data_IF_488966806858
#
_entry.id   IF_488966806858
#
_cell.length_a   1.000
_cell.length_b   1.000
_cell.length_c   1.000
_cell.angle_alpha   90.00
_cell.angle_beta   90.00
_cell.angle_gamma   90.00
#
_symmetry.space_group_name_H-M   'P 1'
#
loop_
_entity.id
_entity.type
_entity.pdbx_description
1 polymer ?
#
# COMPACT_ATOMS: atom_id res chain seq x y z
N UNK A 1 7.13 -12.70 -16.02
CA UNK A 1 6.39 -10.79 -15.76
C UNK A 1 7.55 -9.98 -15.96
N UNK A 2 7.12 -8.82 -16.84
CA UNK A 2 7.37 -7.38 -17.12
C UNK A 2 6.68 -6.41 -16.42
N UNK A 3 8.24 -5.48 -15.79
CA UNK A 3 7.40 -4.12 -15.44
C UNK A 3 7.76 -3.02 -16.20
N UNK A 4 6.35 -2.11 -16.16
CA UNK A 4 6.95 -0.58 -17.02
C UNK A 4 6.49 0.32 -15.74
N UNK A 5 7.20 1.95 -16.20
CA UNK A 5 7.10 2.49 -16.08
C UNK A 5 5.44 3.58 -15.95
N UNK A 6 5.13 3.86 -15.10
CA UNK A 6 3.54 4.86 -15.50
C UNK A 6 3.75 6.06 -16.24
N UNK A 7 5.01 6.61 -16.19
CA UNK A 7 5.72 7.70 -17.26
C UNK A 7 6.82 7.06 -18.25
N UNK A 8 6.78 6.33 -18.78
CA UNK A 8 7.23 5.91 -19.65
C UNK A 8 8.68 5.42 -20.20
N UNK A 9 9.22 5.24 -18.56
CA UNK A 9 10.67 4.75 -18.99
C UNK A 9 10.77 3.98 -19.73
N UNK A 10 11.69 3.64 -20.75
CA UNK A 10 12.05 2.85 -21.70
C UNK A 10 12.32 1.64 -21.39
N UNK A 11 12.81 1.56 -20.53
CA UNK A 11 13.80 0.00 -19.85
C UNK A 11 12.66 -0.64 -19.03
N UNK A 12 12.16 -2.25 -19.02
CA UNK A 12 11.56 -2.82 -18.90
C UNK A 12 12.04 -3.89 -17.76
N UNK A 13 11.49 -4.10 -16.75
CA UNK A 13 12.30 -4.22 -15.39
C UNK A 13 11.69 -5.92 -15.42
N UNK A 14 12.51 -6.35 -14.40
CA UNK A 14 12.02 -7.78 -13.22
C UNK A 14 11.48 -7.40 -12.13
N UNK A 15 11.01 -8.29 -11.41
CA UNK A 15 10.46 -8.03 -10.20
C UNK A 15 11.25 -7.75 -8.95
N UNK A 16 12.32 -8.04 -9.00
CA UNK A 16 13.43 -8.23 -7.78
C UNK A 16 14.77 -6.79 -8.52
N UNK A 17 14.72 -6.51 -9.49
CA UNK A 17 15.05 -5.00 -9.95
C UNK A 17 13.97 -4.17 -9.43
N UNK A 18 12.68 -3.99 -9.63
CA UNK A 18 12.18 -2.99 -8.90
C UNK A 18 11.91 -3.01 -7.71
N UNK A 19 12.26 -4.02 -7.11
CA UNK A 19 11.81 -4.59 -5.70
C UNK A 19 12.62 -3.05 -4.44
N UNK A 20 14.06 -3.38 -5.46
CA UNK A 20 14.96 -2.85 -4.73
C UNK A 20 15.13 -1.12 -5.44
N UNK A 21 15.12 -0.87 -6.54
CA UNK A 21 14.88 0.58 -7.23
C UNK A 21 13.56 1.45 -6.59
N UNK A 22 12.03 0.65 -6.45
CA UNK A 22 10.47 1.18 -5.76
C UNK A 22 10.53 2.35 -6.85
N UNK A 23 11.29 3.64 -7.52
CA UNK A 23 10.91 4.07 -8.53
C UNK A 23 11.29 4.38 -9.61
N UNK A 24 10.44 4.89 -10.52
CA UNK A 24 11.19 4.60 -11.80
C UNK A 24 12.19 5.74 -11.94
N UNK A 25 13.25 5.60 -13.40
CA UNK A 25 14.31 6.93 -13.31
C UNK A 25 13.39 8.00 -13.81
N UNK A 26 12.47 7.68 -14.18
CA UNK A 26 11.64 9.14 -14.98
C UNK A 26 10.82 9.16 -13.57
N UNK A 27 10.93 9.02 -12.24
CA UNK A 27 9.83 9.79 -11.06
C UNK A 27 8.33 8.73 -11.42
N UNK A 28 8.36 7.92 -12.09
CA UNK A 28 6.83 7.15 -12.26
C UNK A 28 6.68 5.98 -11.63
N UNK A 29 5.87 5.36 -11.02
CA UNK A 29 5.86 3.88 -10.56
C UNK A 29 5.97 2.98 -11.38
N UNK A 30 6.06 1.41 -10.88
CA UNK A 30 6.35 0.08 -11.67
C UNK A 30 4.98 -0.30 -11.62
N UNK A 31 4.43 -0.84 -12.37
CA UNK A 31 3.29 -1.55 -12.75
C UNK A 31 3.45 -2.65 -13.81
N UNK A 32 2.92 -3.84 -13.62
CA UNK A 32 3.04 -4.64 -14.40
C UNK A 32 2.51 -4.34 -16.14
N UNK A 33 3.52 -4.97 -16.88
CA UNK A 33 2.97 -4.92 -18.10
C UNK A 33 1.45 -5.30 -18.99
N UNK A 34 1.03 -6.36 -17.89
CA UNK A 34 -0.09 -7.00 -17.64
C UNK A 34 -0.52 -7.42 -17.13
N UNK A 35 -2.10 -7.38 -16.46
CA UNK A 35 -2.28 -7.76 -15.37
C UNK A 35 -2.99 -9.62 -15.32
N UNK A 36 -2.09 -10.21 -14.92
CA UNK A 36 -2.44 -12.20 -14.81
C UNK A 36 -3.95 -11.85 -14.83
N UNK A 37 -4.28 -13.07 -15.36
CA UNK A 37 -6.03 -13.49 -14.93
C UNK A 37 -6.16 -15.19 -14.33
N UNK A 38 -6.95 -14.69 -13.73
CA UNK A 38 -7.58 -15.79 -12.33
C UNK A 38 -9.11 -16.10 -13.12
N UNK A 39 -9.08 -17.61 -13.74
CA UNK A 39 -10.43 -17.99 -13.65
C UNK A 39 -11.37 -18.36 -13.00
N UNK A 40 -12.63 -18.29 -13.37
CA UNK A 40 -13.58 -19.13 -12.22
C UNK A 40 -12.92 -20.46 -11.39
N UNK A 41 -12.52 -21.46 -12.13
CA UNK A 41 -11.60 -22.77 -12.00
C UNK A 41 -10.63 -22.39 -11.04
N UNK A 42 -9.53 -21.25 -11.40
CA UNK A 42 -8.68 -20.83 -10.26
C UNK A 42 -9.34 -20.80 -9.22
N UNK A 43 -10.46 -19.56 -9.13
CA UNK A 43 -11.06 -19.20 -7.77
C UNK A 43 -11.58 -20.23 -7.36
N UNK A 44 -11.96 -21.55 -7.36
CA UNK A 44 -12.44 -22.61 -6.81
C UNK A 44 -11.12 -22.89 -6.19
N UNK A 45 -9.98 -23.79 -6.67
CA UNK A 45 -9.44 -23.74 -6.30
C UNK A 45 -8.59 -22.88 -5.08
N UNK A 46 -8.39 -21.92 -5.25
CA UNK A 46 -8.30 -21.13 -4.53
C UNK A 46 -8.60 -21.21 -3.03
N UNK A 47 -9.97 -20.90 -2.78
CA UNK A 47 -10.94 -20.77 -2.17
C UNK A 47 -10.75 -21.89 -1.24
N UNK A 48 -9.76 -22.90 -1.20
CA UNK A 48 -9.63 -23.84 0.03
C UNK A 48 -8.15 -23.89 0.21
N UNK A 49 -7.13 -22.73 -0.16
CA UNK A 49 -5.61 -22.58 0.44
C UNK A 49 -5.97 -21.85 1.83
N UNK A 50 -4.97 -22.15 2.41
CA UNK A 50 -3.91 -21.21 3.39
C UNK A 50 -4.04 -20.09 3.04
N UNK A 51 -4.14 -19.05 3.47
CA UNK A 51 -3.71 -17.46 3.21
C UNK A 51 -2.24 -17.29 3.03
N UNK A 52 -0.75 -18.17 3.18
CA UNK A 52 0.39 -18.08 2.61
C UNK A 52 0.12 -18.59 1.45
N UNK A 53 -0.34 -19.97 1.43
CA UNK A 53 -0.71 -20.86 -0.11
C UNK A 53 -1.00 -20.17 -1.23
N UNK A 54 -2.29 -19.31 -0.79
CA UNK A 54 -2.49 -18.37 -1.45
C UNK A 54 -1.87 -16.92 -1.99
N UNK A 55 -1.10 -16.48 -1.30
CA UNK A 55 -0.02 -15.78 -1.34
C UNK A 55 1.18 -15.91 -1.83
N UNK A 56 1.49 -16.93 -2.26
CA UNK A 56 2.23 -17.48 -2.93
C UNK A 56 1.46 -17.98 -4.41
N UNK A 57 0.54 -18.35 -4.48
CA UNK A 57 -0.22 -18.38 -5.38
C UNK A 57 -0.32 -17.24 -6.40
N UNK A 58 -0.78 -16.40 -6.08
CA UNK A 58 -0.73 -14.74 -6.00
C UNK A 58 0.13 -13.72 -6.70
N UNK A 59 1.07 -14.49 -5.89
CA UNK A 59 2.42 -13.21 -6.30
C UNK A 59 3.06 -14.34 -7.05
N UNK A 60 3.17 -15.51 -7.12
CA UNK A 60 3.79 -16.16 -8.79
C UNK A 60 3.33 -15.84 -9.92
N UNK A 61 2.15 -15.43 -9.85
CA UNK A 61 1.76 -14.80 -11.16
C UNK A 61 2.47 -13.17 -11.76
N UNK A 62 3.10 -12.59 -10.83
CA UNK A 62 4.03 -10.86 -11.11
C UNK A 62 5.35 -11.49 -10.92
N UNK A 63 5.73 -12.57 -9.99
CA UNK A 63 7.38 -12.90 -9.70
C UNK A 63 7.86 -13.77 -10.23
N UNK A 64 8.63 -13.84 -11.29
CA UNK A 64 8.98 -15.09 -12.53
C UNK A 64 10.79 -14.59 -12.24
N UNK A 65 11.08 -14.68 -11.05
CA UNK A 65 12.28 -14.16 -11.14
C UNK A 65 12.83 -14.70 -9.91
N UNK A 66 11.99 -14.73 -9.02
CA UNK A 66 12.37 -16.34 -8.03
C UNK A 66 11.67 -17.22 -8.20
N UNK A 67 12.71 -18.59 -7.77
CA UNK A 67 12.52 -19.36 -7.57
C UNK A 67 11.23 -19.72 -7.05
N UNK A 68 10.09 -20.61 -7.24
CA UNK A 68 9.01 -20.90 -6.83
C UNK A 68 8.93 -21.89 -5.40
N UNK A 69 10.01 -22.72 -5.08
CA UNK A 69 10.14 -23.06 -3.49
C UNK A 69 10.47 -22.09 -2.78
N UNK A 70 11.63 -21.18 -3.39
CA UNK A 70 11.89 -20.09 -2.41
C UNK A 70 10.66 -18.75 -2.18
N UNK A 71 10.31 -18.72 -3.09
CA UNK A 71 9.21 -17.58 -3.32
C UNK A 71 7.88 -18.39 -2.26
N UNK A 72 7.64 -19.70 -2.00
CA UNK A 72 6.76 -20.25 -1.53
C UNK A 72 7.30 -20.68 0.24
N UNK A 73 8.43 -20.55 -0.10
CA UNK A 73 9.40 -20.53 1.84
C UNK A 73 8.47 -19.06 1.98
N UNK A 74 8.81 -18.02 1.23
CA UNK A 74 9.04 -16.68 1.74
C UNK A 74 7.64 -16.03 2.48
N UNK A 75 6.35 -16.77 1.57
CA UNK A 75 5.11 -16.83 1.85
C UNK A 75 4.98 -17.38 3.02
N UNK A 76 5.36 -18.61 3.21
CA UNK A 76 4.74 -19.37 4.63
C UNK A 76 6.24 -18.90 5.71
N UNK A 77 7.41 -18.27 5.78
CA UNK A 77 7.96 -17.11 6.40
C UNK A 77 6.91 -16.31 6.76
N UNK A 78 6.22 -15.65 6.13
CA UNK A 78 5.59 -14.03 6.66
C UNK A 78 4.31 -14.23 7.06
N UNK A 79 3.58 -15.27 6.78
CA UNK A 79 2.30 -15.25 7.56
C UNK A 79 1.86 -16.17 8.05
N UNK A 80 2.36 -16.27 9.29
CA UNK A 80 2.24 -17.24 10.79
C UNK A 80 1.10 -16.53 11.49
N UNK A 81 1.05 -17.61 12.41
CA UNK A 81 0.27 -17.56 13.50
C UNK A 81 0.44 -16.24 14.89
N UNK A 82 1.86 -16.79 15.01
CA UNK A 82 2.54 -16.16 15.48
C UNK A 82 2.81 -14.60 15.55
N UNK A 83 3.27 -14.31 14.24
CA UNK A 83 3.45 -13.03 13.73
C UNK A 83 1.78 -12.36 13.62
N UNK A 84 1.02 -12.81 13.32
CA UNK A 84 -0.75 -12.15 12.91
C UNK A 84 -1.44 -12.30 13.97
N UNK A 85 -1.19 -13.71 14.90
CA UNK A 85 -2.50 -13.38 15.77
C UNK A 85 -3.25 -15.23 15.87
N UNK A 86 -3.30 -15.69 14.64
CA UNK A 86 -4.31 -16.52 13.88
C UNK A 86 -4.08 -17.12 12.76
N UNK A 87 -4.52 -18.47 12.60
CA UNK A 87 -3.74 -18.95 11.19
C UNK A 87 -4.94 -18.48 9.87
N UNK A 88 -5.95 -17.80 10.12
CA UNK A 88 -6.35 -16.86 9.02
C UNK A 88 -5.88 -15.96 8.52
N UNK A 89 -4.65 -15.32 9.32
CA UNK A 89 -3.88 -14.15 8.77
C UNK A 89 -5.23 -12.78 9.00
N UNK A 90 -5.78 -13.18 7.75
CA UNK A 90 -7.13 -11.84 8.24
C UNK A 90 -8.09 -12.45 8.16
N UNK A 91 -8.58 -12.46 9.45
CA UNK A 91 -10.18 -13.30 9.88
C UNK A 91 -11.47 -12.21 9.17
N UNK A 92 -12.14 -12.85 8.82
CA UNK A 92 -13.09 -11.95 8.01
C UNK A 92 -14.63 -11.93 9.61
N UNK A 93 -14.92 -11.06 10.47
CA UNK A 93 -15.81 -11.05 11.26
C UNK A 93 -17.75 -10.41 10.50
N UNK A 94 -18.47 -11.15 10.56
CA UNK A 94 -20.05 -10.78 9.94
C UNK A 94 -19.78 -9.52 11.25
N UNK A 95 -21.22 -8.69 10.86
CA UNK A 95 -20.79 -7.18 11.86
C UNK A 95 -22.92 -7.59 11.46
N UNK A 96 -23.45 -7.81 10.39
CA UNK A 96 -24.62 -7.88 9.77
C UNK A 96 -24.74 -8.73 8.80
N UNK A 97 -26.04 -9.49 8.41
CA UNK A 97 -25.87 -10.03 7.12
C UNK A 97 -25.13 -9.64 6.05
N UNK A 98 -25.14 -8.26 5.90
CA UNK A 98 -24.74 -7.85 4.39
C UNK A 98 -23.16 -6.77 4.85
N UNK A 99 -22.59 -6.88 6.08
CA UNK A 99 -21.82 -5.91 6.33
C UNK A 99 -20.68 -6.94 7.55
N UNK A 100 -19.21 -6.92 6.85
CA UNK A 100 -18.39 -7.49 7.41
C UNK A 100 -17.22 -6.61 7.59
N UNK A 101 -16.11 -7.21 8.37
CA UNK A 101 -14.69 -6.37 8.60
C UNK A 101 -13.78 -7.33 8.61
N UNK A 102 -12.85 -7.02 7.17
CA UNK A 102 -11.95 -7.63 6.83
C UNK A 102 -10.46 -7.00 8.26
N UNK A 103 -10.11 -7.94 9.06
CA UNK A 103 -9.17 -7.65 10.31
C UNK A 103 -7.63 -7.75 9.54
N UNK A 104 -7.03 -6.57 9.01
CA UNK A 104 -5.86 -6.00 8.76
C UNK A 104 -5.28 -6.07 10.31
N UNK A 105 -5.76 -5.90 11.37
CA UNK A 105 -4.53 -4.81 12.03
C UNK A 105 -4.01 -6.30 13.20
N UNK A 106 -4.31 -7.15 12.84
CA UNK A 106 -3.41 -8.39 14.13
C UNK A 106 -2.23 -8.64 13.75
N UNK A 107 -1.20 -8.09 12.93
CA UNK A 107 0.12 -8.25 12.84
C UNK A 107 0.93 -7.70 14.23
N UNK A 108 2.41 -7.10 13.84
CA UNK A 108 3.19 -7.16 15.15
C UNK A 108 2.54 -5.54 15.92
N UNK A 109 2.51 -5.04 14.58
CA UNK A 109 2.26 -3.21 15.30
C UNK A 109 1.22 -3.11 14.79
N UNK A 110 0.12 -3.48 14.93
CA UNK A 110 -1.39 -3.72 14.64
C UNK A 110 -1.91 -2.57 14.13
N UNK A 111 -1.52 -3.22 13.06
CA UNK A 111 -1.74 -2.22 11.59
C UNK A 111 -1.57 -3.15 10.12
N UNK A 112 -2.78 -2.30 9.29
CA UNK A 112 -2.93 -3.11 8.10
C UNK A 112 -1.06 -3.22 7.14
N UNK A 113 -0.55 -2.09 7.56
CA UNK A 113 0.73 -1.94 7.05
C UNK A 113 1.45 -3.35 6.95
N UNK A 114 1.57 -3.70 8.04
CA UNK A 114 2.20 -5.06 8.56
C UNK A 114 1.84 -6.52 7.30
N UNK A 115 0.65 -6.64 6.61
CA UNK A 115 0.64 -7.42 5.60
C UNK A 115 1.25 -6.73 4.84
N UNK A 116 2.24 -5.80 3.86
CA UNK A 116 2.91 -5.55 3.53
C UNK A 116 4.13 -5.83 3.47
N UNK A 117 4.23 -4.91 4.57
CA UNK A 117 5.58 -4.91 5.40
C UNK A 117 6.74 -5.91 5.56
N UNK A 118 5.89 -7.22 6.52
CA UNK A 118 6.21 -8.21 6.61
C UNK A 118 6.76 -9.17 5.05
N UNK A 119 6.12 -9.06 4.66
CA UNK A 119 6.64 -9.88 3.16
C UNK A 119 7.64 -9.17 2.41
N UNK A 120 7.64 -7.75 2.33
CA UNK A 120 8.94 -7.49 1.83
C UNK A 120 9.92 -6.92 2.43
N UNK A 121 10.12 -6.92 3.73
CA UNK A 121 11.21 -7.43 4.61
C UNK A 121 12.37 -9.03 4.39
N UNK A 122 11.30 -10.30 4.20
CA UNK A 122 11.49 -11.19 3.68
C UNK A 122 12.21 -11.58 2.06
N UNK A 123 11.29 -10.30 1.37
CA UNK A 123 12.22 -10.19 -0.12
C UNK A 123 13.18 -9.25 -0.56
N UNK A 124 13.51 -8.55 1.04
CA UNK A 124 14.68 -7.70 0.76
C UNK A 124 15.87 -8.40 0.93
N UNK A 125 15.38 -9.00 2.64
CA UNK A 125 16.98 -10.49 3.06
C UNK A 125 17.11 -11.30 1.82
N UNK A 126 15.92 -11.97 1.24
CA UNK A 126 16.45 -12.81 0.55
C UNK A 126 17.25 -11.96 -1.05
N UNK A 127 16.75 -10.96 -1.96
CA UNK A 127 17.51 -10.54 -3.20
C UNK A 127 18.51 -9.68 -2.60
N UNK A 128 18.97 -9.22 -1.79
CA UNK A 128 20.25 -8.55 -0.91
C UNK A 128 21.16 -10.04 -0.82
N UNK A 129 20.68 -11.12 -0.16
CA UNK A 129 21.31 -12.57 0.20
C UNK A 129 21.97 -12.88 -0.93
N UNK A 130 20.77 -13.15 -2.14
CA UNK A 130 21.16 -13.17 -3.83
C UNK A 130 22.31 -12.39 -4.42
N UNK A 131 22.46 -11.53 -3.77
CA UNK A 131 23.12 -10.49 -4.86
C UNK A 131 24.66 -10.14 -3.99
N UNK A 132 24.55 -10.43 -2.62
CA UNK A 132 25.78 -10.13 -2.04
C UNK A 132 25.74 -8.58 -1.57
N UNK A 133 24.64 -7.74 -1.25
CA UNK A 133 24.30 -6.41 -1.73
C UNK A 133 23.85 -6.15 -0.42
N UNK A 134 24.02 -4.73 0.42
CA UNK A 134 23.79 -4.32 1.81
C UNK A 134 22.40 -3.22 1.29
N UNK A 135 21.92 -2.82 1.99
CA UNK A 135 20.60 -1.55 1.78
C UNK A 135 20.03 -1.12 3.19
N UNK A 136 20.58 0.16 3.28
CA UNK A 136 20.16 0.90 4.67
C UNK A 136 19.33 1.87 4.15
N UNK A 137 17.64 1.53 4.76
CA UNK A 137 16.67 2.21 4.53
C UNK A 137 16.77 3.34 5.20
N UNK A 138 16.38 4.68 4.84
CA UNK A 138 16.16 5.86 5.15
C UNK A 138 14.61 6.32 5.02
N UNK A 139 13.71 6.52 6.21
CA UNK A 139 12.75 6.79 6.60
C UNK A 139 12.43 7.95 7.33
N UNK A 140 10.84 8.83 6.95
CA UNK A 140 10.45 9.71 8.30
C UNK A 140 9.28 9.31 9.12
N UNK A 141 8.64 9.36 10.21
CA UNK A 141 7.44 8.58 10.13
C UNK A 141 6.77 9.50 11.51
N UNK A 142 5.30 9.50 11.29
CA UNK A 142 4.76 10.04 12.34
C UNK A 142 3.98 9.16 13.19
N UNK A 143 4.37 8.04 12.90
CA UNK A 143 4.23 6.48 14.28
C UNK A 143 4.12 5.64 12.93
N UNK A 144 2.85 5.28 12.77
CA UNK A 144 2.24 4.04 12.17
C UNK A 144 3.54 3.19 11.46
N UNK A 145 3.90 4.12 10.11
CA UNK A 145 4.50 3.44 8.97
C UNK A 145 5.77 3.39 9.39
N UNK A 146 6.27 3.58 10.72
CA UNK A 146 7.63 3.40 10.84
C UNK A 146 7.51 2.38 12.05
N UNK A 147 7.02 2.08 12.92
CA UNK A 147 6.95 0.83 13.72
C UNK A 147 6.36 -0.38 12.46
N UNK A 148 5.65 -0.37 11.50
CA UNK A 148 5.31 -1.17 10.04
C UNK A 148 6.54 -1.68 9.88
N UNK A 149 7.95 -0.81 9.28
CA UNK A 149 8.67 -0.75 8.47
C UNK A 149 10.04 -1.30 9.40
N UNK A 150 10.00 -1.27 11.04
CA UNK A 150 11.05 -1.77 12.14
C UNK A 150 10.78 -2.72 12.07
N UNK A 151 9.41 -3.80 12.40
CA UNK A 151 9.12 -4.84 12.84
C UNK A 151 9.40 -5.75 11.13
N UNK A 152 9.63 -5.19 10.41
CA UNK A 152 9.64 -5.98 8.99
C UNK A 152 10.80 -5.86 8.88
N UNK A 153 11.71 -5.24 9.15
CA UNK A 153 13.12 -5.35 8.41
C UNK A 153 14.00 -5.31 9.91
N UNK A 154 13.33 -5.54 11.22
CA UNK A 154 14.36 -5.78 12.47
C UNK A 154 15.24 -7.40 12.29
N UNK A 155 16.33 -7.62 12.83
CA UNK A 155 17.11 -8.80 12.46
C UNK A 155 16.88 -9.39 11.01
N UNK A 156 16.77 -9.08 10.21
CA UNK A 156 17.35 -9.13 8.80
C UNK A 156 18.66 -8.55 7.97
N UNK A 157 19.02 -9.68 7.59
CA UNK A 157 20.48 -9.67 7.11
C UNK A 157 20.67 -8.68 5.75
N UNK A 158 22.04 -7.78 5.60
CA UNK A 158 21.81 -7.07 4.62
C UNK A 158 20.91 -5.90 4.68
N UNK A 159 19.92 -5.61 5.60
CA UNK A 159 19.34 -4.38 5.56
C UNK A 159 19.27 -3.71 7.14
N UNK A 160 19.37 -2.40 6.86
CA UNK A 160 19.61 -1.30 8.48
C UNK A 160 18.62 -0.58 8.30
N UNK A 161 18.13 -0.14 9.46
CA UNK A 161 16.97 0.99 9.29
C UNK A 161 16.73 2.02 9.88
N UNK A 162 17.08 3.17 9.33
CA UNK A 162 17.50 5.06 10.04
C UNK A 162 16.27 5.49 9.75
N UNK A 163 15.66 5.74 10.59
CA UNK A 163 13.98 6.14 10.84
C UNK A 163 14.11 7.20 11.63
N UNK A 164 13.43 7.95 10.93
CA UNK A 164 13.61 9.78 11.84
C UNK A 164 12.09 9.60 11.94
N UNK A 165 11.99 10.50 13.29
CA UNK A 165 10.38 10.32 13.75
C UNK A 165 10.22 11.95 14.87
N UNK A 166 9.54 13.06 14.65
CA UNK A 166 9.47 14.23 15.34
C UNK A 166 9.68 14.04 17.13
N UNK A 167 10.43 14.29 17.73
CA UNK A 167 10.61 14.50 19.13
C UNK A 167 9.50 14.93 20.08
N UNK A 168 8.70 13.82 20.60
CA UNK A 168 7.72 14.55 21.86
C UNK A 168 6.40 14.59 20.51
N UNK A 169 6.39 14.21 19.18
CA UNK A 169 4.83 14.20 18.74
C UNK A 169 4.24 13.08 18.19
N UNK A 170 4.77 11.65 18.68
CA UNK A 170 4.33 10.94 18.37
C UNK A 170 3.30 10.36 19.10
N UNK A 171 2.17 9.37 19.22
CA UNK A 171 1.50 8.72 20.18
C UNK A 171 2.71 7.60 21.37
N UNK A 172 2.36 7.93 22.53
CA UNK A 172 3.06 6.67 23.49
C UNK A 172 3.29 5.38 22.76
N UNK A 173 2.04 5.02 22.87
CA UNK A 173 1.90 3.75 21.87
C UNK A 173 2.73 3.52 20.68
N UNK A 174 2.76 4.11 19.84
CA UNK A 174 3.82 4.03 18.50
C UNK A 174 5.01 4.39 18.86
N UNK A 175 5.32 5.12 19.97
CA UNK A 175 6.96 5.80 20.23
C UNK A 175 7.55 4.13 20.94
N UNK A 176 6.47 3.48 21.89
CA UNK A 176 6.91 2.67 22.53
C UNK A 176 7.16 1.45 20.96
N UNK A 177 6.36 1.32 20.53
CA UNK A 177 6.73 -0.12 19.49
C UNK A 177 7.89 0.48 18.55
N UNK A 178 8.62 1.63 18.18
CA UNK A 178 9.68 1.99 17.72
C UNK A 178 11.04 1.39 18.44
N UNK A 179 10.94 2.79 19.37
CA UNK A 179 11.97 3.17 20.22
C UNK A 179 12.40 1.81 21.34
N UNK A 180 11.69 0.84 21.92
CA UNK A 180 11.89 -0.29 22.06
C UNK A 180 12.44 -1.05 22.08
N UNK A 181 12.85 -1.44 20.66
CA UNK A 181 13.74 -2.34 19.79
C UNK A 181 15.12 -2.35 19.83
N UNK A 182 15.99 -3.19 20.30
CA UNK A 182 17.08 -3.68 20.58
C UNK A 182 17.79 -4.24 19.15
N UNK A 183 17.04 -4.20 18.44
CA UNK A 183 17.77 -5.06 17.24
C UNK A 183 18.95 -4.40 16.53
N UNK A 184 20.04 -4.98 16.34
CA UNK A 184 21.15 -3.67 16.25
C UNK A 184 21.35 -3.13 14.80
N UNK A 185 20.06 -3.07 13.91
CA UNK A 185 20.36 -3.06 12.56
C UNK A 185 19.05 -1.69 12.26
N UNK A 186 18.06 -1.31 13.93
CA UNK A 186 17.45 -0.82 13.76
C UNK A 186 17.76 0.19 14.52
N UNK A 187 17.62 2.00 13.66
CA UNK A 187 18.26 2.90 14.66
C UNK A 187 17.17 4.06 14.09
N UNK A 188 16.72 4.56 15.65
CA UNK A 188 15.52 5.20 15.87
C UNK A 188 16.53 6.91 16.16
N UNK A 189 15.72 7.81 15.53
CA UNK A 189 16.61 9.12 14.92
C UNK A 189 15.59 10.27 15.48
N UNK A 190 15.33 10.74 16.70
CA UNK A 190 14.46 11.55 17.01
C UNK A 190 14.99 12.65 16.92
N UNK A 191 14.04 13.21 15.98
CA UNK A 191 14.57 15.08 15.13
C UNK A 191 14.03 15.76 16.12
N UNK A 192 14.31 16.75 16.81
CA UNK A 192 14.13 17.90 17.63
C UNK A 192 13.09 18.92 17.05
N UNK A 193 12.06 18.54 16.05
CA UNK A 193 11.45 19.54 14.93
C UNK A 193 10.59 18.97 14.69
N UNK A 194 9.56 19.36 13.90
CA UNK A 194 8.25 18.49 13.55
C UNK A 194 8.37 17.71 12.15
N UNK A 195 6.98 16.75 12.26
CA UNK A 195 7.45 15.64 11.03
C UNK A 195 7.65 15.93 9.45
N UNK A 196 7.81 17.36 9.41
CA UNK A 196 8.09 17.98 7.85
C UNK A 196 9.56 18.34 7.38
N UNK A 197 10.00 18.44 9.11
CA UNK A 197 11.38 18.22 9.20
C UNK A 197 12.22 17.45 9.38
N UNK A 198 11.49 15.72 9.19
CA UNK A 198 12.18 14.87 8.98
C UNK A 198 12.14 14.40 7.72
N UNK A 199 10.64 14.86 6.53
CA UNK A 199 10.64 14.10 5.32
C UNK A 199 11.61 15.53 4.68
N UNK A 200 12.01 16.37 5.11
CA UNK A 200 12.74 17.63 4.21
C UNK A 200 14.84 16.63 4.56
N UNK A 201 14.95 16.50 5.96
CA UNK A 201 16.01 15.40 5.73
C UNK A 201 16.36 14.65 4.83
N UNK A 202 14.89 13.71 4.72
CA UNK A 202 14.68 12.31 3.42
C UNK A 202 14.44 13.25 2.16
N UNK A 203 14.22 13.82 1.88
CA UNK A 203 13.92 14.35 0.38
C UNK A 203 16.01 14.70 0.73
N UNK A 204 16.31 15.65 1.50
CA UNK A 204 17.38 16.43 1.16
C UNK A 204 18.63 14.73 1.04
N UNK A 205 18.79 14.10 1.58
CA UNK A 205 19.36 12.37 1.44
C UNK A 205 18.78 12.00 -0.02
N UNK A 206 17.38 12.14 -0.65
CA UNK A 206 17.38 11.44 -1.51
C UNK A 206 17.58 12.10 -2.70
N UNK A 207 18.25 13.28 -2.98
CA UNK A 207 18.41 14.61 -3.99
C UNK A 207 20.30 14.29 -3.96
N UNK A 208 20.71 14.17 -3.40
CA UNK A 208 22.02 13.40 -2.72
C UNK A 208 22.38 12.24 -3.44
N UNK A 209 22.80 11.81 -4.81
CA UNK A 209 23.11 10.91 -5.49
C UNK A 209 24.43 10.59 -5.04
N UNK A 210 25.27 11.18 -4.52
CA UNK A 210 26.99 10.40 -4.49
C UNK A 210 26.68 9.92 -2.67
N UNK A 211 25.66 10.63 -2.16
CA UNK A 211 25.42 10.37 -0.73
C UNK A 211 24.66 8.59 -1.06
N UNK A 212 23.82 8.36 -1.52
CA UNK A 212 22.87 7.31 -2.01
C UNK A 212 23.67 6.16 -2.31
N UNK A 213 24.74 6.66 -3.49
CA UNK A 213 25.51 6.08 -3.78
C UNK A 213 26.22 4.90 -2.65
N UNK A 214 27.36 5.66 -2.13
CA UNK A 214 28.35 5.44 -1.23
C UNK A 214 27.53 4.51 -0.04
N UNK A 215 26.72 5.36 0.55
CA UNK A 215 25.83 4.76 1.68
C UNK A 215 24.75 3.33 1.08
N UNK A 216 24.47 3.48 -0.29
CA UNK A 216 23.83 2.30 -0.23
C UNK A 216 22.10 2.75 0.06
N UNK A 217 21.70 3.78 0.42
CA UNK A 217 20.80 4.41 0.43
C UNK A 217 19.42 3.96 -0.42
N UNK A 218 18.56 3.56 0.47
CA UNK A 218 17.35 2.91 0.02
C UNK A 218 16.06 3.34 0.17
N UNK A 219 14.85 3.49 0.15
CA UNK A 219 13.69 4.01 0.78
C UNK A 219 12.68 2.75 0.17
N UNK A 220 11.87 2.57 2.06
CA UNK A 220 10.84 1.43 1.74
C UNK A 220 9.92 2.27 2.43
N UNK A 221 8.57 3.02 0.90
CA UNK A 221 7.79 3.97 0.85
C UNK A 221 6.54 3.22 0.29
N UNK A 222 5.75 4.14 0.44
CA UNK A 222 4.06 3.25 -0.09
C UNK A 222 3.82 2.92 -1.51
N UNK A 223 4.99 3.27 -2.45
CA UNK A 223 4.87 3.00 -3.84
C UNK A 223 5.56 1.82 -4.40
N UNK A 224 6.39 0.97 -3.15
CA UNK A 224 7.16 0.28 -3.80
C UNK A 224 5.91 -1.14 -3.95
N UNK A 225 5.92 -1.46 -5.58
CA UNK A 225 5.22 -2.46 -5.95
C UNK A 225 4.98 -3.93 -5.52
N UNK A 226 5.61 -4.09 -4.42
CA UNK A 226 5.91 -5.32 -3.29
C UNK A 226 4.82 -5.14 -2.43
N UNK A 227 5.03 -3.70 -2.06
CA UNK A 227 3.34 -4.03 -1.43
C UNK A 227 2.28 -3.90 -1.66
N UNK A 228 2.67 -3.39 -2.90
CA UNK A 228 0.77 -2.99 -3.17
C UNK A 228 0.55 -4.79 -3.66
N UNK A 229 1.03 -5.80 -4.86
CA UNK A 229 0.79 -6.88 -4.68
C UNK A 229 0.98 -7.84 -3.46
N UNK A 230 1.35 -7.42 -2.47
CA UNK A 230 0.77 -8.45 -1.37
C UNK A 230 -0.26 -8.00 -0.27
N UNK A 231 -0.65 -7.03 -1.11
CA UNK A 231 -2.45 -6.37 -0.69
C UNK A 231 -3.39 -7.24 -1.00
N UNK A 232 -2.71 -7.51 -2.70
CA UNK A 232 -3.80 -7.95 -3.40
C UNK A 232 -4.42 -9.38 -2.83
N UNK A 233 -3.37 -9.82 -2.15
CA UNK A 233 -3.99 -11.36 -1.58
C UNK A 233 -4.94 -11.28 -0.47
N UNK A 234 -5.30 -10.10 0.30
CA UNK A 234 -6.48 -9.89 1.20
C UNK A 234 -7.65 -9.74 0.70
N UNK A 235 -7.57 -9.41 -0.55
CA UNK A 235 -9.33 -8.99 -1.07
C UNK A 235 -9.47 -10.63 -1.19
N UNK A 236 -8.47 -11.35 -2.30
CA UNK A 236 -9.07 -12.63 -2.69
C UNK A 236 -9.29 -13.35 -1.06
N UNK A 237 -8.43 -13.25 -0.46
CA UNK A 237 -9.08 -14.20 1.23
C UNK A 237 -10.29 -13.68 2.09
N UNK A 238 -10.27 -12.42 1.89
CA UNK A 238 -11.63 -11.71 2.50
C UNK A 238 -12.90 -12.47 1.24
N UNK A 239 -12.81 -12.37 0.24
CA UNK A 239 -14.24 -12.82 -0.94
C UNK A 239 -14.11 -14.05 -0.36
N UNK A 240 -13.00 -14.98 -0.28
CA UNK A 240 -13.43 -16.28 0.23
C UNK A 240 -14.30 -16.41 1.09
N UNK A 241 -14.01 -15.76 2.61
CA UNK A 241 -14.51 -15.64 3.39
C UNK A 241 -15.95 -15.62 3.18
N UNK A 242 -15.89 -14.10 2.69
CA UNK A 242 -17.89 -13.59 2.75
C UNK A 242 -18.51 -14.35 1.99
N UNK A 243 -17.53 -14.94 0.65
CA UNK A 243 -18.86 -16.05 -0.20
C UNK A 243 -18.31 -17.30 -0.08
N UNK A 244 -18.52 -17.72 0.60
CA UNK A 244 -18.06 -19.61 1.01
C UNK A 244 -19.40 -20.30 0.28
N UNK A 245 -19.66 -20.12 -0.71
CA UNK A 245 -20.21 -21.28 -1.36
C UNK A 245 -21.12 -20.12 -2.84
N UNK A 246 -21.40 -18.72 -2.92
CA UNK A 246 -21.96 -18.68 -4.03
C UNK A 246 -21.27 -17.57 -4.98
N UNK A 247 -21.32 -17.29 -6.43
CA UNK A 247 -20.86 -16.51 -7.25
C UNK A 247 -21.27 -15.21 -7.38
N UNK A 248 -21.25 -15.09 -5.80
CA UNK A 248 -22.06 -13.36 -6.09
C UNK A 248 -20.55 -12.22 -5.73
N UNK A 249 -20.98 -11.16 -6.38
CA UNK A 249 -19.83 -10.41 -6.61
C UNK A 249 -19.78 -9.99 -4.84
N UNK A 250 -18.76 -9.45 -4.67
CA UNK A 250 -18.55 -8.07 -3.23
C UNK A 250 -18.41 -6.59 -3.53
N UNK A 251 -18.55 -5.70 -2.64
CA UNK A 251 -18.07 -4.75 -2.32
C UNK A 251 -16.79 -4.67 -1.14
N UNK A 252 -16.06 -4.00 -1.61
CA UNK A 252 -14.94 -3.30 -0.81
C UNK A 252 -15.40 -1.86 -0.45
N UNK A 253 -15.11 -1.54 0.93
CA UNK A 253 -14.82 -0.26 1.49
C UNK A 253 -13.79 -0.11 1.75
N UNK A 254 -12.89 0.82 1.63
CA UNK A 254 -11.54 0.89 1.74
C UNK A 254 -11.38 2.03 2.82
N UNK A 255 -10.94 2.58 3.89
CA UNK A 255 -10.30 3.45 4.32
C UNK A 255 -8.72 4.07 3.51
N UNK A 256 -8.63 5.13 2.91
CA UNK A 256 -8.24 5.56 2.04
C UNK A 256 -7.37 6.45 2.04
N UNK A 257 -6.16 6.55 2.25
CA UNK A 257 -5.11 7.89 2.54
C UNK A 257 -4.37 7.66 1.16
N UNK A 258 -2.95 7.47 1.24
CA UNK A 258 -2.01 7.18 0.01
C UNK A 258 -2.53 6.37 -1.60
N UNK A 259 -4.04 5.58 -1.62
CA UNK A 259 -4.53 4.75 -2.41
C UNK A 259 -3.80 3.69 -2.96
N UNK A 260 -3.16 2.85 -1.76
CA UNK A 260 -2.36 1.41 -2.22
C UNK A 260 -3.22 0.60 -1.86
N UNK A 261 -3.80 0.36 -0.36
CA UNK A 261 -5.00 -0.57 -0.31
C UNK A 261 -5.94 -0.54 -1.46
N UNK A 262 -6.64 0.26 -1.65
CA UNK A 262 -7.97 0.33 -2.84
C UNK A 262 -7.16 -0.11 -4.07
N UNK A 263 -6.15 0.19 -4.57
CA UNK A 263 -5.68 -0.21 -5.71
C UNK A 263 -4.97 -1.23 -5.90
N UNK A 264 -4.99 -1.72 -5.01
CA UNK A 264 -4.79 -3.34 -4.96
C UNK A 264 -6.02 -4.35 -5.18
N UNK A 265 -7.00 -3.35 -4.15
CA UNK A 265 -8.83 -3.57 -4.88
C UNK A 265 -8.62 -3.75 -6.31
N UNK A 266 -8.32 -2.94 -6.84
CA UNK A 266 -8.45 -2.62 -8.11
C UNK A 266 -7.94 -3.82 -9.36
N UNK A 267 -6.50 -4.06 -8.54
CA UNK A 267 -5.93 -4.96 -9.46
C UNK A 267 -6.21 -6.22 -9.25
N UNK A 268 -7.02 -6.62 -8.24
CA UNK A 268 -8.18 -7.69 -7.75
C UNK A 268 -9.02 -7.72 -8.60
N UNK A 269 -9.53 -6.73 -8.86
CA UNK A 269 -11.08 -7.11 -9.99
C UNK A 269 -10.05 -7.06 -11.38
N UNK A 270 -9.32 -6.14 -11.53
CA UNK A 270 -8.43 -6.45 -13.16
C UNK A 270 -8.06 -8.09 -13.18
N UNK A 271 -7.65 -8.78 -12.73
CA UNK A 271 -7.75 -10.18 -12.11
C UNK A 271 -8.49 -11.26 -12.36
N UNK A 272 -9.88 -10.38 -12.02
CA UNK A 272 -10.81 -11.38 -12.48
C UNK A 272 -11.56 -12.04 -11.31
N UNK A 273 -11.18 -11.27 -10.03
CA UNK A 273 -12.44 -11.15 -8.52
C UNK A 273 -13.39 -10.90 -8.31
N UNK A 274 -14.63 -10.87 -8.53
CA UNK A 274 -15.92 -10.81 -8.75
C UNK A 274 -16.00 -9.76 -7.54
N UNK A 275 -15.40 -8.26 -8.09
CA UNK A 275 -15.40 -7.29 -6.97
C UNK A 275 -16.73 -6.41 -8.10
N UNK A 276 -17.79 -6.23 -7.05
CA UNK A 276 -18.68 -4.77 -8.43
C UNK A 276 -18.45 -3.69 -7.69
N UNK A 277 -18.68 -3.10 -6.27
CA UNK A 277 -17.78 -1.48 -6.02
C UNK A 277 -16.34 -1.66 -5.14
N UNK A 278 -15.63 -0.68 -5.42
CA UNK A 278 -14.43 -0.60 -4.60
C UNK A 278 -14.91 1.17 -3.96
N UNK A 279 -15.23 1.23 -3.03
CA UNK A 279 -15.29 1.85 -2.34
C UNK A 279 -14.85 3.04 -1.74
N UNK A 280 -14.13 4.16 -2.37
CA UNK A 280 -12.89 5.00 -1.67
C UNK A 280 -13.79 5.85 -0.04
N UNK A 281 -13.39 5.23 0.97
CA UNK A 281 -13.83 6.48 2.34
C UNK A 281 -12.66 7.01 2.16
N UNK A 282 -13.01 8.54 2.28
CA UNK A 282 -11.95 9.62 3.29
C UNK A 282 -12.33 9.93 4.53
N UNK A 283 -11.43 10.62 5.36
CA UNK A 283 -11.74 11.39 6.17
C UNK A 283 -12.09 12.78 5.47
N UNK A 284 -11.33 13.98 6.85
CA UNK A 284 -11.57 15.23 5.90
C UNK A 284 -10.67 15.84 4.88
N UNK A 285 -9.66 15.22 4.86
CA UNK A 285 -8.46 15.20 3.77
C UNK A 285 -9.46 14.50 2.68
N UNK A 286 -10.54 15.21 1.88
CA UNK A 286 -10.85 14.62 0.79
C UNK A 286 -10.65 14.60 -0.75
N UNK A 287 -8.99 14.68 -0.65
CA UNK A 287 -8.66 15.12 -2.06
C UNK A 287 -8.85 13.89 -3.10
N UNK A 288 -9.33 12.48 -2.44
CA UNK A 288 -9.64 11.57 -3.28
C UNK A 288 -11.19 11.40 -4.01
N UNK A 289 -11.71 11.57 -3.24
CA UNK A 289 -13.57 12.14 -2.94
C UNK A 289 -13.72 12.66 -3.95
N UNK A 290 -12.68 14.17 -3.85
CA UNK A 290 -13.06 15.09 -4.96
C UNK A 290 -12.87 14.64 -6.39
N UNK A 291 -11.53 14.00 -6.69
CA UNK A 291 -11.40 13.36 -7.69
C UNK A 291 -12.60 12.50 -7.84
N UNK A 292 -12.62 11.45 -7.24
CA UNK A 292 -13.60 10.40 -8.01
C UNK A 292 -15.39 10.99 -8.22
N UNK A 293 -15.34 11.96 -7.76
CA UNK A 293 -17.04 12.48 -7.84
C UNK A 293 -16.68 13.81 -9.03
N UNK A 294 -15.24 14.34 -9.49
CA UNK A 294 -15.39 15.53 -10.12
C UNK A 294 -14.48 15.50 -11.32
N UNK A 295 -13.57 14.70 -11.45
CA UNK A 295 -12.47 14.29 -12.14
C UNK A 295 -11.37 15.22 -11.76
N UNK A 296 -11.47 15.92 -11.12
CA UNK A 296 -10.47 17.24 -10.71
C UNK A 296 -8.92 16.28 -9.03
N UNK A 297 -8.22 16.54 -9.92
CA UNK A 297 -7.45 15.85 -8.84
C UNK A 297 -6.99 17.63 -7.96
N UNK A 298 -6.44 17.97 -6.73
CA UNK A 298 -5.62 19.07 -6.43
C UNK A 298 -5.43 18.26 -5.40
N UNK A 299 -4.12 18.98 -5.47
CA UNK A 299 -3.04 18.99 -3.68
C UNK A 299 -3.93 19.92 -3.20
N UNK A 300 -3.90 19.20 -1.76
CA UNK A 300 -3.93 20.14 -0.30
C UNK A 300 -2.71 20.82 0.02
N UNK A 301 -2.64 22.23 -0.05
CA UNK A 301 -1.53 23.11 0.49
C UNK A 301 -1.58 22.38 2.53
N UNK A 302 -0.39 22.90 3.24
CA UNK A 302 -0.53 22.71 4.65
C UNK A 302 -1.97 23.10 4.88
N UNK A 303 -2.48 24.62 4.78
CA UNK A 303 -3.34 25.64 5.04
C UNK A 303 -4.45 24.47 5.00
N UNK A 304 -4.64 23.33 4.13
CA UNK A 304 -6.06 22.69 4.06
C UNK A 304 -5.88 21.09 3.96
N UNK A 305 -4.82 20.63 4.87
CA UNK A 305 -4.78 19.33 5.28
C UNK A 305 -5.08 19.61 7.06
N UNK A 306 -5.87 18.84 7.43
CA UNK A 306 -6.71 18.83 8.24
C UNK A 306 -6.34 17.86 9.36
N UNK A 307 -5.50 18.11 10.64
CA UNK A 307 -5.52 17.14 11.71
C UNK A 307 -6.85 16.31 11.60
N UNK A 308 -6.72 15.08 11.85
CA UNK A 308 -8.26 14.29 12.02
C UNK A 308 -7.46 13.26 13.41
N UNK A 309 -9.28 12.86 13.87
CA UNK A 309 -8.64 11.67 14.23
C UNK A 309 -8.51 10.29 13.56
N UNK A 310 -8.55 10.25 12.39
CA UNK A 310 -7.69 9.12 11.83
C UNK A 310 -6.33 9.42 10.72
N UNK A 311 -4.98 9.54 11.18
CA UNK A 311 -3.93 10.64 11.06
C UNK A 311 -3.11 9.91 9.82
N UNK A 312 -3.41 8.30 9.86
CA UNK A 312 -3.07 7.68 9.13
C UNK A 312 -3.28 8.31 7.13
N UNK A 313 -4.85 8.85 7.44
CA UNK A 313 -5.15 9.03 5.73
C UNK A 313 -5.25 10.78 5.78
N UNK A 314 -4.83 11.33 6.88
CA UNK A 314 -4.20 12.57 6.69
C UNK A 314 -3.85 13.31 5.82
N UNK A 315 -3.71 12.79 4.16
CA UNK A 315 -2.71 13.37 3.14
C UNK A 315 -3.34 14.41 2.18
N UNK A 316 -1.99 14.81 1.77
CA UNK A 316 -2.57 16.09 0.96
C UNK A 316 -2.29 15.66 -0.93
N UNK A 317 -1.64 14.63 -1.08
CA UNK A 317 -1.08 13.66 -2.21
C UNK A 317 -1.04 12.17 -2.14
N UNK A 318 -2.28 11.75 -2.80
CA UNK A 318 -2.01 10.02 -3.07
C UNK A 318 -1.37 9.93 -4.01
N UNK A 319 -0.61 9.08 -3.30
CA UNK A 319 1.14 8.47 -4.37
C UNK A 319 0.64 7.56 -5.21
N UNK A 320 -0.66 6.84 -4.55
CA UNK A 320 -0.61 5.32 -5.50
C UNK A 320 -2.02 5.67 -6.35
N UNK A 321 -2.03 6.90 -6.35
CA UNK A 321 -3.47 7.46 -7.75
C UNK A 321 -2.78 7.42 -8.95
N UNK A 322 -1.65 7.68 -9.38
CA UNK A 322 -0.68 7.71 -9.94
C UNK A 322 -0.85 6.33 -10.91
N UNK A 323 -1.00 5.31 -10.58
CA UNK A 323 -1.14 4.04 -10.74
C UNK A 323 -2.59 3.52 -11.85
N UNK A 324 -3.22 4.28 -10.69
CA UNK A 324 -4.88 4.00 -11.65
C UNK A 324 -4.94 5.02 -12.53
N UNK A 325 -5.03 6.31 -12.95
CA UNK A 325 -4.58 7.33 -13.70
C UNK A 325 -3.99 6.67 -14.64
N UNK A 326 -2.96 6.06 -14.53
CA UNK A 326 -2.33 5.28 -16.29
C UNK A 326 -3.46 4.57 -16.67
N UNK A 327 -3.61 3.55 -15.72
CA UNK A 327 -5.02 2.49 -16.31
C UNK A 327 -6.38 3.11 -17.24
N UNK A 328 -6.61 3.91 -16.35
CA UNK A 328 -8.13 4.96 -16.72
C UNK A 328 -7.26 5.72 -17.95
N UNK A 329 -6.56 5.99 -18.13
CA UNK A 329 -5.90 6.83 -19.26
C UNK A 329 -5.48 5.71 -20.79
N UNK A 330 -5.81 4.24 -20.21
CA UNK A 330 -5.40 3.30 -21.25
C UNK A 330 -3.98 2.99 -21.59
N UNK A 331 -3.54 3.15 -20.39
CA UNK A 331 -1.72 2.79 -20.34
C UNK A 331 -0.93 3.74 -21.19
N UNK A 332 -1.48 5.17 -21.15
CA UNK A 332 -0.83 6.45 -21.77
C UNK A 332 -0.34 6.90 -21.21
N UNK A 333 0.91 6.76 -21.26
CA UNK A 333 2.51 7.25 -20.55
C UNK A 333 2.57 8.64 -20.46
N UNK A 334 2.27 9.12 -21.78
CA UNK A 334 2.49 10.49 -22.47
C UNK A 334 2.08 11.06 -21.54
N UNK A 335 0.17 10.54 -21.38
CA UNK A 335 -0.78 11.55 -21.13
C UNK A 335 -0.71 11.54 -19.37
N UNK A 336 -0.11 10.29 -19.02
CA UNK A 336 -0.25 10.43 -17.28
C UNK A 336 1.25 11.20 -16.60
N UNK A 337 2.12 11.18 -17.58
CA UNK A 337 3.41 12.55 -16.90
C UNK A 337 2.95 13.36 -17.71
N UNK A 338 2.60 13.98 -18.91
CA UNK A 338 1.74 15.62 -18.75
C UNK A 338 1.02 15.66 -17.22
N UNK A 339 0.05 14.81 -16.44
CA UNK A 339 -0.81 15.07 -15.16
C UNK A 339 0.09 15.27 -14.30
N UNK A 340 1.06 14.09 -14.45
CA UNK A 340 1.55 14.19 -12.58
C UNK A 340 2.93 15.19 -13.06
N UNK A 341 3.73 15.51 -13.92
CA UNK A 341 5.15 16.37 -14.21
C UNK A 341 4.94 17.20 -14.29
N UNK A 342 3.63 17.76 -15.22
CA UNK A 342 3.68 19.19 -15.94
C UNK A 342 2.14 19.75 -15.21
N UNK A 343 1.31 19.01 -15.08
CA UNK A 343 0.17 20.01 -14.46
C UNK A 343 0.40 19.58 -13.04
N UNK A 344 -0.01 18.80 -12.77
CA UNK A 344 0.32 18.34 -10.86
C UNK A 344 1.10 19.34 -10.33
N UNK A 345 2.80 19.16 -10.51
CA UNK A 345 4.04 19.97 -10.24
C UNK A 345 4.05 21.37 -10.22
N UNK A 346 3.44 21.75 -11.87
CA UNK A 346 3.54 22.78 -11.76
C UNK A 346 2.35 24.23 -11.44
N UNK A 347 0.92 23.44 -11.47
CA UNK A 347 -0.01 23.68 -11.19
C UNK A 347 -0.53 23.65 -10.31
N UNK A 348 -0.02 22.54 -9.37
CA UNK A 348 -1.05 22.10 -8.03
C UNK A 348 -2.34 21.14 -8.50
N UNK A 349 -2.40 20.93 -9.73
CA UNK A 349 -3.90 19.94 -10.04
C UNK A 349 -4.03 19.60 -11.90
N UNK A 350 -4.67 18.92 -11.61
CA UNK A 350 -5.22 17.97 -13.20
C UNK A 350 -6.52 18.40 -13.18
N UNK A 351 -7.20 18.09 -14.68
CA UNK A 351 -8.59 17.75 -14.87
C UNK A 351 -9.16 16.90 -15.70
N UNK A 352 -9.53 15.98 -15.41
CA UNK A 352 -10.21 14.59 -15.93
C UNK A 352 -11.90 14.84 -16.14
N UNK A 353 -12.31 15.92 -15.99
CA UNK A 353 -13.89 16.24 -15.69
C UNK A 353 -14.64 15.80 -17.23
N UNK A 354 -13.52 16.66 -18.07
CA UNK A 354 -14.13 16.41 -19.74
C UNK A 354 -13.51 15.23 -20.65
N UNK A 355 -12.92 14.57 -19.85
CA UNK A 355 -12.32 12.75 -20.34
C UNK A 355 -13.46 11.74 -20.50
N UNK A 356 -13.25 11.57 -21.41
CA UNK A 356 -14.51 10.34 -21.52
C UNK A 356 -14.02 8.86 -21.08
N UNK A 357 -12.46 9.00 -20.84
CA UNK A 357 -12.43 7.88 -19.78
C UNK A 357 -12.61 8.28 -18.27
N UNK A 358 -12.93 9.32 -17.76
CA UNK A 358 -13.23 9.56 -16.17
C UNK A 358 -14.69 9.44 -16.07
N UNK A 359 -15.53 10.10 -17.41
CA UNK A 359 -17.32 9.14 -17.64
C UNK A 359 -17.22 7.60 -16.76
N UNK A 360 -16.51 6.36 -17.65
CA UNK A 360 -16.34 5.14 -17.13
C UNK A 360 -16.06 4.79 -16.07
N UNK A 361 -15.75 5.64 -14.97
CA UNK A 361 -14.90 4.86 -14.31
C UNK A 361 -15.56 4.44 -13.06
N UNK A 362 -16.75 4.49 -12.53
CA UNK A 362 -17.69 3.81 -12.06
C UNK A 362 -18.47 2.37 -12.11
N UNK A 363 -18.37 2.80 -14.25
CA UNK A 363 -18.90 1.11 -15.05
C UNK A 363 -18.02 -0.02 -14.90
N UNK A 364 -16.52 1.15 -15.73
CA UNK A 364 -15.62 0.25 -16.02
C UNK A 364 -14.79 -0.01 -14.56
N UNK A 365 -14.47 0.36 -13.68
CA UNK A 365 -13.40 -0.05 -12.69
C UNK A 365 -14.10 -0.29 -11.21
N UNK A 366 -15.72 -0.19 -11.35
CA UNK A 366 -16.20 -0.05 -9.99
C UNK A 366 -16.33 0.58 -8.89
N UNK A 367 -15.42 2.12 -9.12
CA UNK A 367 -15.03 2.99 -8.30
C UNK A 367 -15.94 3.74 -8.22
N UNK A 368 -16.21 4.15 -6.36
CA UNK A 368 -17.12 5.38 -5.70
C UNK A 368 -16.53 6.05 -4.52
N UNK A 369 -16.74 7.09 -4.67
CA UNK A 369 -15.98 6.94 -2.89
C UNK A 369 -17.60 7.52 -2.31
N UNK A 370 -16.47 8.36 -0.80
CA UNK A 370 -17.50 8.81 0.30
C UNK A 370 -16.25 9.61 1.50
N UNK A 371 -16.78 10.70 1.95
CA UNK A 371 -16.59 11.18 2.92
C UNK A 371 -16.93 11.19 4.61
N UNK A 372 -16.20 11.26 5.89
CA UNK A 372 -16.35 10.83 6.66
C UNK A 372 -15.88 11.71 7.48
N UNK A 373 -16.58 12.92 8.52
CA UNK A 373 -16.23 14.06 9.35
C UNK A 373 -15.50 13.38 11.03
N UNK A 374 -14.98 14.26 11.85
CA UNK A 374 -14.65 13.15 13.09
C UNK A 374 -16.34 13.21 13.82
N UNK A 375 -17.10 13.72 13.72
CA UNK A 375 -18.85 14.02 14.28
C UNK A 375 -18.85 11.96 13.80
N UNK A 376 -18.66 11.81 12.32
CA UNK A 376 -19.59 10.80 11.86
C UNK A 376 -18.73 9.55 12.33
N UNK A 377 -17.33 9.15 12.52
CA UNK A 377 -16.68 8.96 12.77
C UNK A 377 -16.58 8.57 14.27
N UNK A 378 -16.65 9.72 15.44
CA UNK A 378 -17.21 8.58 16.43
C UNK A 378 -18.77 8.59 16.80
N UNK A 379 -19.37 9.17 16.05
CA UNK A 379 -21.06 8.45 16.23
C UNK A 379 -21.06 7.20 15.60
N UNK A 380 -20.03 6.24 14.38
CA UNK A 380 -20.22 5.10 13.96
C UNK A 380 -19.39 4.21 15.07
N UNK A 381 -18.40 4.57 15.69
CA UNK A 381 -17.62 3.99 16.56
C UNK A 381 -18.50 3.09 17.89
N UNK A 382 -19.21 4.87 18.39
CA UNK A 382 -20.29 4.39 19.59
C UNK A 382 -21.34 3.22 18.83
N UNK A 383 -22.16 3.48 17.84
CA UNK A 383 -23.21 2.61 17.46
C UNK A 383 -22.64 1.38 17.07
N UNK A 384 -21.31 1.21 16.29
CA UNK A 384 -21.06 -0.33 16.51
C UNK A 384 -20.55 -1.02 17.60
N UNK A 385 -20.19 -0.02 18.53
CA UNK A 385 -19.71 -0.66 19.98
C UNK A 385 -21.09 -1.20 20.72
N UNK A 386 -22.28 -0.42 20.70
CA UNK A 386 -23.47 -0.58 21.55
C UNK A 386 -24.50 -1.65 20.61
N UNK A 387 -24.32 -1.62 19.27
CA UNK A 387 -24.96 -2.55 18.23
C UNK A 387 -24.47 -4.30 18.51
N UNK A 388 -22.65 -4.46 18.53
CA UNK A 388 -22.08 -5.24 18.15
C UNK A 388 -21.29 -5.94 19.33
N UNK A 389 -20.77 -5.02 20.17
CA UNK A 389 -20.20 -5.21 21.41
C UNK A 389 -18.60 -5.68 21.32
N UNK A 390 -18.23 -4.26 19.95
CA UNK A 390 -16.95 -4.90 19.40
C UNK A 390 -15.93 -3.75 19.27
#
# INVERSE_FOLDING_TARGET
MHYISTRGHPQRRKFCEILLEGLAPDGGLYVPETYPLVDDAMLDRWRRLSYPDLAFEILSLYIDDIPPADLKTICAKTYTPEVFGTTRIVPVRALETCLHVAELSNGPTMAFKDMAMQLLGNLLEYELARRGEELNILGATSGDTGSAAEYAMRGKKGVRVFMMSPHGRMSTFQQAQMFSLQDENIHNIAIEGVFDDCQDIVKAVSGDGDFKRRHRIGAVNSINWARLVAQVVYYFSAYFQVNAGNTSEVDFTVPSGNFGNICAGHVARMMGLPISRLVVATNENDVLDEFFRTGVYRLRGRADTYETSSPSMDISKASNLERFVFELLGRDAGRTKSMFDDQLRRRGQFDLSGDSAFAQVAARFGFCSGKSTHADRLETIRDTWRRFNT
#
